data_IF_952934938577
#
_entry.id   IF_952934938577
#
_cell.length_a   1.000
_cell.length_b   1.000
_cell.length_c   1.000
_cell.angle_alpha   90.00
_cell.angle_beta   90.00
_cell.angle_gamma   90.00
#
_symmetry.space_group_name_H-M   'P 1'
#
loop_
_entity.id
_entity.type
_entity.pdbx_description
1 polymer ?
#
# COMPACT_ATOMS: atom_id res chain seq x y z
N UNK A 1 -4.52 -15.88 11.85
CA UNK A 1 -3.98 -14.25 11.50
C UNK A 1 -2.54 -15.33 11.84
N UNK A 2 -1.40 -14.53 11.22
CA UNK A 2 0.09 -14.47 10.85
C UNK A 2 0.48 -13.14 11.22
N UNK A 3 1.61 -13.58 12.29
CA UNK A 3 2.15 -12.03 12.40
C UNK A 3 3.81 -12.28 11.91
N UNK A 4 4.17 -11.58 11.28
CA UNK A 4 5.24 -11.09 11.59
C UNK A 4 6.29 -10.00 11.86
N UNK A 5 7.43 -10.04 12.48
CA UNK A 5 8.52 -8.81 12.47
C UNK A 5 7.86 -8.30 13.62
N UNK A 6 7.30 -8.79 14.41
CA UNK A 6 6.38 -8.13 15.85
C UNK A 6 7.06 -8.43 17.33
N UNK A 7 7.04 -8.42 18.24
CA UNK A 7 7.12 -8.43 19.37
C UNK A 7 6.48 -9.52 19.88
N UNK A 8 7.08 -10.87 20.30
CA UNK A 8 5.79 -11.72 20.92
C UNK A 8 6.01 -11.40 22.68
N UNK A 9 5.20 -11.09 23.40
CA UNK A 9 4.79 -11.12 24.37
C UNK A 9 4.55 -12.58 25.02
N UNK A 10 5.61 -13.13 25.96
CA UNK A 10 5.81 -14.70 26.49
C UNK A 10 4.80 -15.15 27.60
N UNK A 11 4.40 -14.04 28.38
CA UNK A 11 3.63 -14.10 29.80
C UNK A 11 1.69 -14.73 28.76
N UNK A 12 1.76 -14.22 27.82
CA UNK A 12 0.41 -14.35 27.50
C UNK A 12 -0.16 -15.10 26.27
N UNK A 13 1.01 -15.40 25.64
CA UNK A 13 1.39 -15.85 24.30
C UNK A 13 0.90 -14.55 23.54
N UNK A 14 0.60 -13.44 23.18
CA UNK A 14 0.12 -12.40 22.44
C UNK A 14 1.30 -12.03 21.40
N UNK A 15 0.88 -10.50 20.70
CA UNK A 15 1.88 -9.90 20.32
C UNK A 15 1.84 -8.68 20.44
N UNK A 16 3.00 -7.80 20.16
CA UNK A 16 3.05 -6.26 20.42
C UNK A 16 3.78 -5.44 19.12
N UNK A 17 3.67 -3.95 18.77
CA UNK A 17 4.49 -3.30 18.06
C UNK A 17 4.03 -1.89 18.63
N UNK A 18 4.93 -1.10 18.26
CA UNK A 18 5.04 0.22 18.60
C UNK A 18 4.08 0.92 18.05
N UNK A 19 2.96 1.37 18.81
CA UNK A 19 1.75 2.18 18.20
C UNK A 19 0.25 1.01 17.83
N UNK A 20 0.64 -0.32 18.61
CA UNK A 20 -0.64 -0.77 18.77
C UNK A 20 -1.46 -0.83 19.96
N UNK A 21 -0.56 -0.61 20.93
CA UNK A 21 -1.35 0.44 21.78
C UNK A 21 -0.03 0.62 23.14
N UNK A 22 -0.60 1.71 24.14
CA UNK A 22 0.46 3.02 25.10
C UNK A 22 0.71 1.94 25.74
N UNK A 23 0.77 0.11 26.07
CA UNK A 23 1.14 -1.01 27.11
C UNK A 23 2.04 -1.84 26.29
N UNK A 24 3.05 -1.88 26.40
CA UNK A 24 4.03 -2.69 26.05
C UNK A 24 4.29 -3.78 26.85
N UNK A 25 4.68 -5.19 26.55
CA UNK A 25 5.15 -5.94 27.74
C UNK A 25 5.58 -5.88 29.03
N UNK A 26 5.67 -6.46 29.70
CA UNK A 26 6.39 -5.64 30.88
C UNK A 26 8.01 -6.69 30.57
N UNK A 27 8.99 -5.49 30.89
CA UNK A 27 10.20 -6.24 30.79
C UNK A 27 10.44 -7.71 31.58
N UNK A 28 11.25 -8.57 30.59
CA UNK A 28 11.74 -10.03 31.21
C UNK A 28 10.38 -10.89 30.48
N UNK A 29 9.50 -10.06 30.03
CA UNK A 29 8.21 -10.97 29.11
C UNK A 29 8.26 -10.49 28.04
N UNK A 30 8.99 -9.88 27.25
CA UNK A 30 8.81 -10.03 25.91
C UNK A 30 10.72 -10.45 25.26
N UNK A 31 10.28 -10.55 23.53
CA UNK A 31 10.96 -11.24 22.91
C UNK A 31 10.82 -10.26 21.30
N UNK A 32 11.71 -9.72 21.15
CA UNK A 32 12.11 -8.45 19.55
C UNK A 32 11.87 -9.39 18.27
N UNK A 33 11.53 -8.97 17.16
CA UNK A 33 11.53 -9.15 16.23
C UNK A 33 12.62 -10.35 15.86
N UNK A 34 13.72 -10.41 16.26
CA UNK A 34 15.21 -10.58 16.05
C UNK A 34 15.08 -11.97 16.62
N UNK A 35 14.15 -12.18 18.02
CA UNK A 35 14.47 -13.33 18.43
C UNK A 35 14.97 -13.02 20.01
N UNK A 36 15.20 -12.14 20.24
CA UNK A 36 16.29 -11.67 21.64
C UNK A 36 15.76 -11.49 22.63
N UNK A 37 15.70 -11.18 24.19
CA UNK A 37 14.62 -10.46 24.96
C UNK A 37 15.16 -8.76 24.91
N UNK A 38 13.58 -8.39 25.26
CA UNK A 38 13.42 -6.94 24.79
C UNK A 38 13.00 -6.57 26.03
N UNK A 39 13.59 -5.13 26.36
CA UNK A 39 13.19 -4.27 27.79
C UNK A 39 12.41 -2.86 27.32
N UNK A 40 11.10 -2.51 27.00
CA UNK A 40 10.64 -1.73 27.00
C UNK A 40 11.02 -0.27 27.30
N UNK A 41 11.67 -0.52 28.81
CA UNK A 41 12.31 0.68 29.22
C UNK A 41 12.76 1.25 28.94
N UNK A 42 13.52 0.64 27.76
CA UNK A 42 14.72 1.08 26.71
C UNK A 42 14.14 1.58 25.21
N UNK A 43 13.09 1.78 25.38
CA UNK A 43 12.38 2.26 23.89
C UNK A 43 12.62 3.61 24.07
N UNK A 44 13.24 4.38 23.06
CA UNK A 44 13.13 5.56 22.75
C UNK A 44 13.01 5.45 20.79
N UNK A 45 11.82 6.64 20.99
CA UNK A 45 11.22 7.15 19.71
C UNK A 45 12.17 7.87 18.84
N UNK A 46 13.58 7.66 19.11
CA UNK A 46 14.21 8.77 18.02
C UNK A 46 15.42 8.11 17.55
N UNK A 47 15.63 6.96 18.36
CA UNK A 47 16.54 5.45 17.97
C UNK A 47 15.62 4.64 17.81
N UNK A 48 15.44 4.09 16.22
CA UNK A 48 15.00 2.87 15.66
C UNK A 48 15.58 1.70 16.17
N UNK A 49 16.97 2.03 16.98
CA UNK A 49 17.64 0.55 17.42
C UNK A 49 17.29 -0.15 18.10
N UNK A 50 16.53 0.39 18.92
CA UNK A 50 15.70 0.15 20.63
C UNK A 50 14.09 -0.15 20.18
N UNK A 51 13.66 -1.01 19.29
CA UNK A 51 12.45 -0.45 18.51
C UNK A 51 12.12 -2.36 18.93
N UNK A 52 11.32 -2.69 19.82
CA UNK A 52 11.14 -4.35 19.63
C UNK A 52 10.48 -5.20 18.44
N UNK A 53 9.89 -3.99 17.96
CA UNK A 53 9.14 -4.91 16.75
C UNK A 53 9.81 -4.00 15.28
N UNK A 54 10.05 -4.34 14.03
CA UNK A 54 10.51 -4.01 13.05
C UNK A 54 9.56 -2.85 12.22
N UNK A 55 10.36 -1.89 11.57
CA UNK A 55 9.18 -1.04 10.71
C UNK A 55 8.08 -1.56 9.94
N UNK A 56 8.63 -3.14 9.41
CA UNK A 56 7.83 -3.48 8.31
C UNK A 56 7.50 -4.50 9.05
N UNK A 57 6.91 -4.48 10.39
CA UNK A 57 5.74 -5.50 11.31
C UNK A 57 4.57 -6.07 9.99
N UNK A 58 3.70 -6.66 9.85
CA UNK A 58 2.56 -6.95 9.11
C UNK A 58 2.30 -8.28 10.05
N UNK A 59 0.87 -8.74 9.70
CA UNK A 59 -0.03 -9.31 9.80
C UNK A 59 -1.24 -9.61 8.94
N UNK A 60 -1.50 -10.89 8.86
CA UNK A 60 -2.98 -11.40 7.80
C UNK A 60 -3.49 -11.84 8.60
N UNK A 61 -5.26 -11.76 8.01
CA UNK A 61 -6.27 -12.12 8.56
C UNK A 61 -6.93 -12.53 7.48
N UNK A 62 -8.14 -13.57 8.06
CA UNK A 62 -9.05 -14.94 6.84
C UNK A 62 -9.89 -13.65 6.29
N UNK A 63 -9.90 -13.36 4.96
CA UNK A 63 -10.99 -12.51 4.96
C UNK A 63 -12.33 -12.50 5.27
N UNK A 64 -12.92 -14.13 5.64
CA UNK A 64 -14.08 -14.28 5.85
C UNK A 64 -14.21 -14.06 7.49
N UNK A 65 -13.49 -12.94 7.82
CA UNK A 65 -13.34 -12.54 9.60
C UNK A 65 -14.00 -10.66 8.97
N UNK A 66 -14.08 -10.16 8.12
CA UNK A 66 -14.64 -9.08 7.10
C UNK A 66 -15.90 -9.21 7.51
N UNK A 67 -16.47 -8.34 8.39
CA UNK A 67 -18.11 -8.09 8.69
C UNK A 67 -18.75 -7.91 7.34
N UNK A 68 -18.21 -7.39 6.68
CA UNK A 68 -18.74 -7.22 5.07
C UNK A 68 -18.49 -7.30 3.83
N UNK A 69 -17.31 -9.27 4.09
CA UNK A 69 -17.26 -9.86 2.97
C UNK A 69 -18.38 -9.90 1.84
N UNK A 70 -18.55 -9.80 0.78
CA UNK A 70 -19.23 -9.87 -0.54
C UNK A 70 -19.74 -11.33 -0.54
N UNK A 71 -20.88 -12.29 -0.28
CA UNK A 71 -21.33 -13.27 -0.83
C UNK A 71 -20.52 -13.50 -2.32
N UNK A 72 -20.07 -13.01 -3.09
CA UNK A 72 -19.80 -13.59 -4.13
C UNK A 72 -18.17 -13.68 -4.11
N UNK A 73 -17.19 -13.54 -2.63
CA UNK A 73 -15.73 -13.37 -2.63
C UNK A 73 -15.52 -15.15 -3.09
N UNK A 74 -15.88 -15.81 -2.72
CA UNK A 74 -15.63 -17.19 -3.05
C UNK A 74 -16.62 -17.79 -4.31
N UNK A 75 -17.11 -17.48 -5.12
CA UNK A 75 -17.63 -17.49 -6.27
C UNK A 75 -16.79 -18.28 -7.40
N UNK A 76 -16.80 -19.24 -7.72
CA UNK A 76 -16.20 -19.69 -8.62
C UNK A 76 -16.71 -19.25 -9.94
N UNK A 77 -17.75 -18.39 -10.48
CA UNK A 77 -17.34 -17.54 -11.92
C UNK A 77 -16.56 -16.60 -11.67
N UNK A 78 -16.26 -16.11 -10.26
CA UNK A 78 -15.13 -15.02 -10.22
C UNK A 78 -16.30 -13.93 -10.37
N UNK A 79 -15.30 -12.73 -10.45
CA UNK A 79 -16.11 -11.61 -10.31
C UNK A 79 -15.64 -10.44 -11.04
N UNK A 80 -15.68 -9.20 -11.73
CA UNK A 80 -15.50 -8.64 -13.17
C UNK A 80 -14.46 -7.29 -12.27
N UNK A 81 -13.39 -7.16 -13.06
CA UNK A 81 -12.64 -6.19 -12.83
C UNK A 81 -12.98 -4.97 -13.20
N UNK A 82 -13.18 -3.76 -13.12
CA UNK A 82 -13.63 -2.49 -13.56
C UNK A 82 -12.75 -1.88 -13.41
N UNK A 83 -11.47 -1.86 -12.33
CA UNK A 83 -10.65 -0.86 -12.03
C UNK A 83 -9.23 -1.16 -11.57
N UNK A 84 -8.45 -0.87 -12.21
CA UNK A 84 -7.10 -0.93 -11.57
C UNK A 84 -6.38 0.00 -11.02
N UNK A 85 -5.97 -0.26 -10.02
CA UNK A 85 -5.30 1.48 -9.23
C UNK A 85 -3.86 1.03 -8.82
N UNK A 86 -3.09 2.02 -9.09
CA UNK A 86 -1.79 2.19 -9.16
C UNK A 86 -1.17 3.04 -8.02
N UNK A 87 -0.58 2.39 -7.20
CA UNK A 87 -0.02 3.81 -5.90
C UNK A 87 1.18 3.58 -5.49
N UNK A 88 1.54 5.11 -5.57
CA UNK A 88 3.15 5.47 -5.35
C UNK A 88 2.75 6.70 -4.08
N UNK A 89 3.89 6.82 -3.29
CA UNK A 89 4.01 7.39 -2.48
C UNK A 89 5.09 8.85 -2.78
N UNK A 90 4.45 10.25 -3.33
CA UNK A 90 5.34 11.36 -3.72
C UNK A 90 4.46 12.39 -2.72
N UNK A 91 5.73 13.41 -2.54
CA UNK A 91 5.43 14.80 -1.23
C UNK A 91 5.06 15.76 -2.49
N UNK A 92 5.56 15.54 -3.47
CA UNK A 92 4.96 16.66 -4.94
C UNK A 92 4.52 15.77 -5.97
N UNK A 93 4.20 16.83 -6.58
CA UNK A 93 3.91 16.61 -8.17
C UNK A 93 3.12 15.68 -8.58
N UNK A 94 2.59 14.30 -8.20
CA UNK A 94 1.41 13.88 -8.08
C UNK A 94 0.28 13.87 -7.58
N UNK A 95 -0.75 14.00 -8.37
CA UNK A 95 -1.95 14.69 -7.93
C UNK A 95 -2.77 13.37 -6.43
N UNK A 96 -3.55 13.45 -6.07
CA UNK A 96 -4.09 12.62 -4.91
C UNK A 96 -4.49 11.36 -5.95
N UNK A 97 -5.18 11.82 -6.88
CA UNK A 97 -5.66 10.69 -7.93
C UNK A 97 -6.07 11.05 -8.86
N UNK A 98 -5.99 10.47 -10.50
CA UNK A 98 -6.42 10.52 -11.71
C UNK A 98 -6.49 9.41 -12.81
N UNK A 99 -7.46 9.34 -13.49
CA UNK A 99 -7.91 8.38 -13.95
C UNK A 99 -6.86 8.26 -15.74
N UNK A 100 -6.04 7.64 -16.49
CA UNK A 100 -5.48 6.91 -17.06
C UNK A 100 -7.23 7.38 -18.38
N UNK A 101 -6.34 8.13 -19.54
CA UNK A 101 -7.39 8.24 -20.76
C UNK A 101 -7.28 6.90 -21.73
N UNK A 102 -6.54 6.41 -21.43
CA UNK A 102 -6.80 4.72 -22.18
C UNK A 102 -5.89 3.75 -21.86
N UNK A 103 -6.21 2.49 -22.19
CA UNK A 103 -5.38 1.27 -21.51
C UNK A 103 -3.93 1.57 -21.86
N UNK A 104 -3.68 1.85 -23.12
CA UNK A 104 -1.99 2.63 -23.13
C UNK A 104 -1.32 3.83 -22.53
N UNK A 105 -2.36 4.30 -22.39
CA UNK A 105 -1.79 5.67 -21.74
C UNK A 105 -1.90 4.97 -20.04
N UNK A 106 -2.65 3.81 -19.19
CA UNK A 106 -2.60 3.45 -18.38
C UNK A 106 -1.66 2.67 -18.38
N UNK A 107 -1.14 1.95 -19.13
CA UNK A 107 0.71 1.00 -18.99
C UNK A 107 1.53 1.98 -18.85
N UNK A 108 1.29 3.00 -19.65
CA UNK A 108 2.43 4.17 -19.65
C UNK A 108 3.15 4.77 -18.77
N UNK A 109 1.57 4.99 -18.21
CA UNK A 109 2.03 6.23 -16.56
C UNK A 109 2.07 4.79 -15.41
N UNK A 110 1.62 3.64 -15.59
CA UNK A 110 2.02 2.86 -14.69
C UNK A 110 3.62 2.43 -14.57
N UNK A 111 4.00 2.35 -15.87
CA UNK A 111 5.54 2.30 -16.32
C UNK A 111 6.67 3.22 -15.73
N UNK A 112 6.28 4.20 -16.06
CA UNK A 112 7.21 6.04 -15.79
C UNK A 112 6.75 5.91 -14.07
N UNK A 113 6.41 4.87 -12.94
CA UNK A 113 6.17 5.56 -11.51
C UNK A 113 7.16 5.54 -10.84
N UNK A 114 7.29 6.46 -10.20
CA UNK A 114 8.45 6.53 -9.01
C UNK A 114 7.72 7.35 -7.81
N UNK A 115 8.03 6.57 -6.66
CA UNK A 115 7.51 6.53 -5.44
C UNK A 115 8.59 6.79 -4.34
N UNK A 116 8.63 7.39 -3.28
CA UNK A 116 9.26 7.42 -2.40
C UNK A 116 9.54 6.56 -1.80
N UNK A 117 11.36 6.04 -0.96
CA UNK A 117 11.50 5.31 0.30
C UNK A 117 10.42 5.34 1.46
N UNK A 118 10.45 4.18 2.44
CA UNK A 118 9.66 4.14 3.12
C UNK A 118 10.81 4.09 4.60
N UNK A 119 10.40 4.21 5.55
CA UNK A 119 11.06 3.43 6.79
C UNK A 119 11.05 1.69 6.66
N UNK A 120 10.75 1.44 5.74
CA UNK A 120 10.09 -0.19 5.86
C UNK A 120 11.90 -0.88 4.88
N UNK A 121 12.15 -0.11 3.93
CA UNK A 121 12.83 -0.25 2.88
C UNK A 121 14.46 -0.02 3.56
N UNK A 122 15.36 -0.56 3.04
CA UNK A 122 16.60 -0.24 3.59
C UNK A 122 17.31 1.21 2.82
N UNK A 123 17.86 1.88 3.37
CA UNK A 123 18.16 2.95 2.84
C UNK A 123 17.78 4.45 3.99
N UNK A 124 17.97 5.74 2.70
CA UNK A 124 17.50 6.80 3.64
C UNK A 124 15.79 6.89 2.85
N UNK A 125 15.27 7.74 3.70
CA UNK A 125 13.49 7.78 3.84
C UNK A 125 13.37 8.76 2.89
N UNK A 126 12.66 8.55 2.08
CA UNK A 126 12.15 9.92 1.10
C UNK A 126 13.04 10.18 -0.10
N UNK A 127 13.42 9.44 -0.82
CA UNK A 127 14.28 9.09 -1.72
C UNK A 127 13.49 8.54 -3.01
N UNK A 128 13.16 9.57 -3.98
CA UNK A 128 12.13 8.71 -5.02
C UNK A 128 13.39 8.26 -5.83
N UNK A 129 12.72 6.54 -6.06
CA UNK A 129 13.16 5.40 -6.88
C UNK A 129 11.85 5.17 -7.75
N UNK A 130 12.34 4.54 -8.76
CA UNK A 130 11.51 4.11 -9.79
C UNK A 130 11.00 2.76 -9.78
N UNK A 131 10.04 2.78 -9.59
CA UNK A 131 9.26 1.66 -9.12
C UNK A 131 8.17 1.83 -9.96
N UNK A 132 7.72 1.08 -11.08
CA UNK A 132 6.66 0.85 -12.11
C UNK A 132 6.22 -0.30 -12.06
N UNK A 133 4.91 0.46 -12.13
CA UNK A 133 3.54 -0.13 -11.35
C UNK A 133 3.41 -0.60 -10.00
N UNK A 134 4.56 0.00 -9.21
CA UNK A 134 4.63 -0.71 -8.20
C UNK A 134 5.22 -2.09 -8.11
N UNK A 135 5.64 -2.62 -8.58
CA UNK A 135 6.15 -3.51 -8.85
C UNK A 135 7.50 -4.48 -9.18
N UNK A 136 8.41 -3.30 -8.70
CA UNK A 136 9.69 -3.75 -9.10
C UNK A 136 10.17 -5.02 -8.46
N UNK A 137 10.02 -5.25 -6.84
CA UNK A 137 10.53 -6.22 -6.41
C UNK A 137 9.90 -8.07 -6.53
N UNK A 138 8.67 -7.38 -7.92
CA UNK A 138 8.23 -9.17 -7.21
C UNK A 138 8.16 -9.46 -9.29
N UNK A 139 8.76 -8.45 -10.19
CA UNK A 139 9.02 -9.18 -11.21
C UNK A 139 10.39 -9.62 -11.78
N UNK A 140 10.05 -10.85 -11.99
CA UNK A 140 11.53 -11.62 -12.08
C UNK A 140 12.19 -11.70 -13.22
N UNK A 141 11.29 -11.09 -14.52
CA UNK A 141 12.01 -11.01 -15.87
C UNK A 141 12.42 -9.56 -16.30
N UNK A 142 12.06 -9.77 -17.45
CA UNK A 142 12.42 -8.14 -18.18
C UNK A 142 11.25 -7.52 -18.26
N UNK A 143 11.06 -6.25 -17.69
CA UNK A 143 10.02 -5.27 -17.05
C UNK A 143 9.32 -5.26 -18.69
N UNK A 144 10.21 -4.82 -20.09
CA UNK A 144 9.50 -4.61 -21.32
C UNK A 144 8.98 -5.97 -21.53
N UNK A 145 8.90 -7.03 -21.50
CA UNK A 145 8.11 -8.29 -21.76
C UNK A 145 6.67 -8.06 -20.89
N UNK A 146 7.05 -7.54 -19.52
CA UNK A 146 5.75 -7.31 -19.02
C UNK A 146 4.83 -6.23 -19.53
N UNK A 147 5.57 -5.29 -19.96
CA UNK A 147 4.55 -4.26 -20.27
C UNK A 147 4.14 -4.44 -21.49
N UNK A 148 5.05 -5.25 -22.60
CA UNK A 148 4.22 -5.87 -23.57
C UNK A 148 2.93 -6.69 -23.81
N UNK A 149 2.68 -7.80 -22.17
CA UNK A 149 2.13 -8.26 -22.14
C UNK A 149 0.74 -7.14 -21.35
N UNK A 150 0.48 -6.40 -20.81
CA UNK A 150 -0.40 -5.16 -20.54
C UNK A 150 -0.59 -5.02 -21.91
N UNK A 151 0.30 -4.06 -22.89
CA UNK A 151 -0.12 -3.63 -24.59
C UNK A 151 -1.00 -4.51 -24.94
N UNK A 152 -0.52 -5.88 -24.81
CA UNK A 152 -1.69 -7.02 -25.70
C UNK A 152 -2.83 -6.89 -25.01
N UNK A 153 -2.59 -7.36 -23.63
CA UNK A 153 -4.04 -7.11 -23.39
C UNK A 153 -5.06 -6.35 -23.72
N UNK A 154 -4.88 -4.89 -23.34
CA UNK A 154 -5.86 -3.81 -24.14
C UNK A 154 -6.18 -4.10 -25.33
N UNK A 155 -5.63 -5.28 -26.58
CA UNK A 155 -6.50 -4.97 -27.83
C UNK A 155 -7.47 -6.80 -27.53
N UNK A 156 -6.99 -7.55 -26.44
CA UNK A 156 -7.65 -9.05 -26.12
C UNK A 156 -8.63 -8.92 -25.04
N UNK A 157 -9.09 -7.99 -24.39
CA UNK A 157 -10.23 -7.48 -23.49
C UNK A 157 -10.93 -6.89 -24.04
N UNK A 158 -12.71 -7.17 -24.89
CA UNK A 158 -12.99 -6.02 -25.10
C UNK A 158 -13.38 -5.19 -24.30
N UNK A 159 -13.63 -4.73 -23.11
CA UNK A 159 -13.91 -3.65 -22.20
C UNK A 159 -13.01 -3.90 -20.95
N UNK A 160 -11.75 -2.92 -21.28
CA UNK A 160 -10.72 -3.34 -20.22
C UNK A 160 -10.88 -2.71 -19.28
N UNK A 161 -10.70 -2.73 -18.04
CA UNK A 161 -10.97 -1.66 -16.64
C UNK A 161 -10.21 -0.98 -17.44
N UNK A 162 -10.80 0.21 -15.61
CA UNK A 162 -10.12 1.86 -16.29
C UNK A 162 -8.84 1.70 -15.47
N UNK A 163 -7.72 2.33 -15.57
CA UNK A 163 -6.46 2.35 -14.68
C UNK A 163 -6.61 3.62 -14.20
N UNK A 164 -6.14 3.91 -12.70
CA UNK A 164 -6.44 4.74 -12.32
C UNK A 164 -4.45 4.90 -11.20
N UNK A 165 -4.55 5.93 -10.83
CA UNK A 165 -3.07 6.41 -9.91
C UNK A 165 -3.60 7.48 -8.86
N UNK A 166 -2.95 6.39 -7.52
CA UNK A 166 -3.21 7.69 -6.33
C UNK A 166 -2.34 7.91 -5.65
N UNK A 167 -1.88 8.94 -5.09
CA UNK A 167 -0.82 9.09 -4.06
C UNK A 167 -1.67 10.17 -2.87
N UNK A 168 -1.43 9.49 -1.71
CA UNK A 168 -2.26 9.85 -0.83
C UNK A 168 -1.56 10.76 0.27
N UNK A 169 0.05 11.19 0.02
CA UNK A 169 1.40 11.19 0.48
C UNK A 169 1.57 12.67 -0.03
N UNK A 170 1.15 13.12 -0.49
CA UNK A 170 1.33 14.72 -0.72
C UNK A 170 1.40 15.54 0.30
N UNK A 171 2.45 16.47 0.21
CA UNK A 171 2.86 17.35 1.35
C UNK A 171 2.73 19.24 1.37
N UNK A 172 2.09 19.78 2.24
CA UNK A 172 2.72 21.13 1.88
C UNK A 172 4.05 21.31 2.06
N UNK A 173 3.94 22.52 2.15
CA UNK A 173 5.53 23.42 2.34
C UNK A 173 6.40 23.23 3.48
N UNK A 174 5.20 22.98 4.60
CA UNK A 174 5.49 22.40 6.23
C UNK A 174 5.74 21.34 6.48
N UNK A 175 5.84 20.11 4.92
CA UNK A 175 6.11 18.99 5.22
C UNK A 175 4.53 18.12 6.13
N UNK A 176 3.58 18.61 6.11
CA UNK A 176 2.55 17.97 6.92
C UNK A 176 1.77 17.30 5.57
N UNK A 177 0.90 15.79 6.08
CA UNK A 177 0.15 15.33 4.69
C UNK A 177 -1.00 16.49 4.63
N UNK A 178 -1.15 16.64 3.01
CA UNK A 178 -2.13 17.39 2.90
C UNK A 178 -3.87 16.69 2.60
N UNK A 179 -3.80 15.05 2.79
CA UNK A 179 -4.80 13.94 2.49
C UNK A 179 -4.52 13.53 3.93
N UNK A 180 -6.32 13.48 4.59
CA UNK A 180 -5.83 12.99 5.77
C UNK A 180 -5.94 11.26 6.17
N UNK A 181 -6.15 11.00 5.58
CA UNK A 181 -6.11 9.15 5.34
C UNK A 181 -7.41 8.38 5.47
N UNK A 182 -6.92 7.21 5.94
CA UNK A 182 -7.93 6.64 6.91
C UNK A 182 -9.37 6.10 6.43
N UNK A 183 -10.30 6.65 7.01
CA UNK A 183 -11.57 6.92 6.41
C UNK A 183 -11.90 7.79 5.11
N UNK A 184 -11.32 8.59 5.38
CA UNK A 184 -11.13 9.40 3.92
C UNK A 184 -10.95 9.05 2.78
N UNK A 185 -10.00 7.65 2.73
CA UNK A 185 -9.98 7.56 1.54
C UNK A 185 -10.75 6.66 0.63
N UNK A 186 -11.68 6.07 2.00
CA UNK A 186 -13.32 5.90 1.03
C UNK A 186 -13.86 7.00 -0.16
N UNK A 187 -13.70 8.07 0.26
CA UNK A 187 -13.89 9.23 -1.08
C UNK A 187 -13.30 9.14 -2.64
N UNK A 188 -11.63 8.63 -2.24
CA UNK A 188 -11.10 8.34 -3.15
C UNK A 188 -11.77 6.83 -4.16
N UNK A 189 -11.96 5.89 -3.49
CA UNK A 189 -12.10 5.09 -3.99
C UNK A 189 -14.18 4.98 -4.38
N UNK A 190 -14.83 5.32 -3.59
CA UNK A 190 -16.13 6.09 -3.97
C UNK A 190 -16.28 6.60 -5.43
N UNK A 191 -15.32 8.02 -5.46
CA UNK A 191 -15.06 8.43 -6.59
C UNK A 191 -14.34 7.50 -7.77
N UNK A 192 -13.45 6.71 -7.85
CA UNK A 192 -13.30 5.97 -8.66
C UNK A 192 -14.45 5.18 -9.52
N UNK A 193 -15.15 4.46 -8.37
CA UNK A 193 -16.53 3.55 -8.84
C UNK A 193 -17.14 4.38 -9.51
N UNK A 194 -17.91 5.58 -8.85
CA UNK A 194 -18.45 6.65 -9.65
C UNK A 194 -17.72 6.75 -11.03
N UNK A 195 -16.64 6.87 -11.67
CA UNK A 195 -15.66 7.17 -12.62
C UNK A 195 -16.34 5.85 -13.69
N UNK A 196 -15.96 4.89 -12.71
CA UNK A 196 -16.35 3.32 -14.02
C UNK A 196 -18.00 3.21 -14.41
N UNK A 197 -18.74 3.69 -13.17
CA UNK A 197 -20.10 3.49 -14.06
C UNK A 197 -20.60 4.68 -14.64
N UNK A 198 -19.87 5.98 -15.18
CA UNK A 198 -20.06 6.99 -15.87
C UNK A 198 -20.32 7.89 -15.02
N UNK A 199 -21.37 8.12 -13.94
CA UNK A 199 -21.53 8.83 -13.02
C UNK A 199 -21.29 10.09 -12.24
N UNK A 200 -20.17 10.41 -12.55
CA UNK A 200 -18.93 11.43 -12.43
C UNK A 200 -18.18 12.13 -13.22
N UNK A 201 -17.93 12.84 -13.97
CA UNK A 201 -16.80 13.62 -14.86
C UNK A 201 -15.81 14.23 -14.11
N UNK A 202 -14.98 14.30 -14.78
CA UNK A 202 -13.29 14.92 -14.38
C UNK A 202 -12.70 15.80 -14.86
N UNK A 203 -12.30 16.69 -14.65
CA UNK A 203 -11.09 17.99 -14.93
C UNK A 203 -9.79 16.79 -15.99
N UNK A 204 -9.76 17.41 -17.48
CA UNK A 204 -8.81 16.81 -18.38
C UNK A 204 -7.55 17.84 -17.96
N UNK A 205 -6.30 17.30 -17.38
CA UNK A 205 -5.23 17.61 -17.48
C UNK A 205 -4.58 17.41 -18.73
N UNK A 206 -3.70 18.72 -19.00
CA UNK A 206 -2.47 17.90 -20.07
C UNK A 206 -1.90 16.85 -19.87
#
# INVERSE_FOLDING_TARGET
TIFTNVVHNTENNTVWWEGLDKNPPQPGNAIDWKGNPWDCTKFDKKDKSTCGAHPNSRFTALAANCPCISPEFNSLKGVPVSAIVFGGRRAKTAPLVYQSTSWQNGAFVGSIMASETTAAAAGAVGVVRRDPMAMRPFVGYNMGDYWNHWLAMGTRIPNPPKIFHVNWFRTDDEGHFIWPGFGDNMRVLLWILARCEGKVDADITP
#
